data_IF_486735271109
#
_entry.id   IF_486735271109
#
_cell.length_a   1.000
_cell.length_b   1.000
_cell.length_c   1.000
_cell.angle_alpha   90.00
_cell.angle_beta   90.00
_cell.angle_gamma   90.00
#
_symmetry.space_group_name_H-M   'P 1'
#
loop_
_entity.id
_entity.type
_entity.pdbx_description
1 polymer ?
#
# COMPACT_ATOMS: atom_id res chain seq x y z
N UNK A 1 -14.41 -2.39 -5.48
CA UNK A 1 -13.60 -2.30 -6.40
C UNK A 1 -12.68 -3.56 -6.11
N UNK A 2 -12.97 -5.00 -7.22
CA UNK A 2 -12.07 -6.37 -6.96
C UNK A 2 -11.19 -6.04 -7.55
N UNK A 3 -9.90 -6.13 -6.37
CA UNK A 3 -8.06 -6.31 -7.30
C UNK A 3 -8.01 -7.63 -6.98
N UNK A 4 -7.16 -8.56 -7.90
CA UNK A 4 -7.16 -9.24 -7.37
C UNK A 4 -5.22 -9.22 -7.26
N UNK A 5 -5.66 -10.62 -6.14
CA UNK A 5 -4.91 -10.69 -4.58
C UNK A 5 -3.04 -9.79 -5.52
N UNK A 6 -2.84 -10.42 -6.61
CA UNK A 6 -1.48 -10.01 -7.23
C UNK A 6 -1.11 -8.83 -7.20
N UNK A 7 -2.33 -7.76 -7.48
CA UNK A 7 -2.39 -6.25 -7.74
C UNK A 7 -2.42 -5.68 -6.28
N UNK A 8 -2.99 -6.47 -5.49
CA UNK A 8 -3.27 -6.01 -3.68
C UNK A 8 -1.19 -6.17 -3.33
N UNK A 9 -1.02 -7.25 -3.58
CA UNK A 9 0.13 -7.79 -2.99
C UNK A 9 1.19 -6.31 -3.92
N UNK A 10 1.37 -6.27 -4.98
CA UNK A 10 1.77 -5.09 -5.61
C UNK A 10 1.90 -3.75 -5.43
N UNK A 11 0.29 -3.18 -4.57
CA UNK A 11 0.22 -1.93 -4.01
C UNK A 11 0.95 -1.45 -2.94
N UNK A 12 0.68 -2.79 -2.06
CA UNK A 12 1.45 -3.25 -0.43
C UNK A 12 2.77 -2.95 -0.42
N UNK A 13 3.67 -3.62 -1.28
CA UNK A 13 5.24 -3.30 -1.53
C UNK A 13 5.61 -2.32 -2.46
N UNK A 14 4.68 -1.74 -2.87
CA UNK A 14 5.26 0.13 -3.63
C UNK A 14 4.76 1.09 -2.45
N UNK A 15 3.71 0.70 -1.63
CA UNK A 15 3.50 1.59 -0.78
C UNK A 15 4.11 1.62 0.18
N UNK A 16 5.12 0.84 0.79
CA UNK A 16 6.49 0.13 1.69
C UNK A 16 7.61 0.86 1.38
N UNK A 17 7.58 0.95 -0.08
CA UNK A 17 8.60 1.59 -0.55
C UNK A 17 8.68 2.88 -0.63
N UNK A 18 7.48 3.54 -0.61
CA UNK A 18 7.26 5.28 -1.08
C UNK A 18 7.19 5.30 0.23
N UNK A 19 6.72 4.89 1.49
CA UNK A 19 7.14 4.81 2.88
C UNK A 19 8.70 5.56 3.39
N UNK A 20 9.30 4.39 2.83
CA UNK A 20 10.65 4.31 3.30
C UNK A 20 11.55 5.48 2.34
N UNK A 21 11.45 5.61 1.32
CA UNK A 21 11.53 7.26 0.30
C UNK A 21 11.07 8.31 1.02
N UNK A 22 10.69 8.22 2.28
CA UNK A 22 9.30 9.26 2.78
C UNK A 22 8.73 10.11 1.85
N UNK A 23 8.11 9.77 0.74
CA UNK A 23 6.89 9.98 -0.41
C UNK A 23 5.56 10.13 0.56
N UNK A 24 5.28 9.10 1.04
CA UNK A 24 4.08 8.91 2.07
C UNK A 24 4.37 8.79 3.63
N UNK A 25 3.69 9.62 3.93
CA UNK A 25 3.82 9.86 5.54
C UNK A 25 3.00 8.64 6.45
N UNK A 26 3.01 8.63 7.33
CA UNK A 26 2.38 6.97 7.93
C UNK A 26 0.59 7.60 8.28
N UNK A 27 -0.04 8.29 8.26
CA UNK A 27 -1.10 8.37 7.74
C UNK A 27 -1.65 7.64 6.40
N UNK A 28 -0.87 8.24 5.58
CA UNK A 28 -1.48 7.95 4.11
C UNK A 28 -0.96 5.84 3.96
N UNK A 29 0.28 5.78 4.14
CA UNK A 29 0.28 4.22 4.42
C UNK A 29 -0.87 3.07 5.09
N UNK A 30 -1.26 4.01 6.40
CA UNK A 30 -2.09 3.30 6.96
C UNK A 30 -3.24 3.18 6.50
N UNK A 31 -3.58 4.28 5.75
CA UNK A 31 -4.88 4.17 4.86
C UNK A 31 -4.96 3.12 3.61
N UNK A 32 -4.00 3.53 2.72
CA UNK A 32 -2.89 2.15 1.65
C UNK A 32 -3.14 0.91 2.20
N UNK A 33 -2.76 1.10 3.40
CA UNK A 33 -2.66 -0.56 3.54
C UNK A 33 -3.76 -1.33 4.53
N UNK A 34 -4.70 -0.44 4.90
CA UNK A 34 -6.31 -0.83 5.24
C UNK A 34 -7.28 -1.14 4.46
N UNK A 35 -6.69 -0.57 3.63
CA UNK A 35 -7.76 -0.73 2.17
C UNK A 35 -7.37 -2.06 1.14
N UNK A 36 -6.13 -2.46 1.12
CA UNK A 36 -5.22 -3.35 0.56
C UNK A 36 -5.12 -4.55 1.41
N UNK A 37 -5.02 -4.97 2.53
CA UNK A 37 -5.05 -6.24 3.65
C UNK A 37 -5.66 -6.73 2.82
N UNK A 38 -5.02 -8.34 2.56
CA UNK A 38 -5.93 -9.71 1.72
C UNK A 38 -6.33 -10.35 3.28
#
# INVERSE_FOLDING_TARGET
MNYSKRTRLKILSYSTLFKKLGILNEQEYKNITKDFRI
#
